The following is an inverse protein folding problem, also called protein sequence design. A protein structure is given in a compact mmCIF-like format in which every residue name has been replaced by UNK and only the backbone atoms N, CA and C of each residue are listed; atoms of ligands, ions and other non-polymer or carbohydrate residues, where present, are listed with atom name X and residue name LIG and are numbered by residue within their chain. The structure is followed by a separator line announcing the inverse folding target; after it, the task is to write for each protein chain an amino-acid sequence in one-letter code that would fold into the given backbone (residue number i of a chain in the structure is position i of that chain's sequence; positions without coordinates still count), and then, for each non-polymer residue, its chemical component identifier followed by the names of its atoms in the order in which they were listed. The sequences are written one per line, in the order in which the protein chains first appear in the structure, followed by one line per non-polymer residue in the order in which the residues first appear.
data_IF_118361799768
#
_entry.id   IF_118361799768
#
_cell.length_a   1.000
_cell.length_b   1.000
_cell.length_c   1.000
_cell.angle_alpha   90.00
_cell.angle_beta   90.00
_cell.angle_gamma   90.00
#
_symmetry.space_group_name_H-M   'P 1'
#
loop_
_entity.id
_entity.type
_entity.pdbx_description
1 polymer ?
#
# COMPACT_ATOMS: atom_id res chain seq x y z
N UNK A 1 -8.26 -9.69 -3.41
CA UNK A 1 -8.26 -8.44 -4.75
C UNK A 1 -6.59 -8.06 -3.86
N UNK A 2 -5.59 -7.88 -4.22
CA UNK A 2 -4.51 -7.86 -4.05
C UNK A 2 -3.92 -5.64 -4.78
N UNK A 3 -3.38 -5.41 -3.33
CA UNK A 3 -3.15 -3.61 -3.22
C UNK A 3 -1.58 -3.63 -2.91
N UNK A 4 -1.14 -2.71 -3.88
CA UNK A 4 0.28 -2.00 -2.96
C UNK A 4 -0.27 -0.56 -2.85
N UNK A 5 0.39 -0.86 -1.57
CA UNK A 5 0.16 1.04 -1.16
C UNK A 5 1.45 1.21 -0.66
N UNK A 6 1.17 2.74 -1.21
CA UNK A 6 2.83 3.99 -1.19
C UNK A 6 2.41 4.70 0.16
N UNK A 7 3.21 4.70 0.95
CA UNK A 7 3.29 5.82 2.03
C UNK A 7 4.26 6.79 1.73
N UNK A 8 3.83 8.30 2.11
CA UNK A 8 4.81 9.16 2.44
C UNK A 8 6.26 9.30 2.73
N UNK A 9 6.38 8.15 3.97
CA UNK A 9 7.53 7.82 4.75
C UNK A 9 7.62 6.28 4.29
N UNK A 10 8.91 5.56 4.74
CA UNK A 10 9.23 4.52 5.03
C UNK A 10 8.63 4.00 6.75
N UNK A 11 8.73 5.17 7.56
CA UNK A 11 8.59 4.90 9.06
C UNK A 11 7.13 5.01 9.14
N UNK A 12 6.18 5.29 7.79
CA UNK A 12 4.58 5.41 7.79
C UNK A 12 4.75 3.44 7.44
N UNK A 13 5.40 3.28 6.47
CA UNK A 13 4.86 2.11 6.19
C UNK A 13 5.20 0.46 6.99
N UNK A 14 6.69 0.91 7.74
CA UNK A 14 6.66 0.19 8.45
C UNK A 14 5.98 -0.01 9.69
N UNK A 15 4.99 1.64 10.08
CA UNK A 15 3.60 1.69 11.42
C UNK A 15 2.53 0.78 10.68
N UNK A 16 2.34 0.41 9.42
CA UNK A 16 1.74 0.15 8.62
C UNK A 16 1.67 -1.69 8.89
N UNK A 17 2.80 -1.71 8.51
CA UNK A 17 2.93 -3.49 8.86
C UNK A 17 2.82 -3.67 10.20
N UNK A 18 3.38 -3.16 11.34
CA UNK A 18 2.90 -3.50 12.62
C UNK A 18 1.48 -3.66 12.69
N UNK A 19 0.59 -2.97 12.21
CA UNK A 19 -0.44 -2.25 12.42
C UNK A 19 -1.30 -4.04 11.77
N UNK A 20 -0.69 -4.20 10.44
CA UNK A 20 -0.96 -5.73 10.08
C UNK A 20 -1.01 -6.74 10.75
N UNK A 21 0.05 -6.68 11.70
CA UNK A 21 0.65 -7.68 12.28
C UNK A 21 -0.40 -8.01 13.44
N UNK A 22 -1.12 -7.14 14.21
CA UNK A 22 -2.18 -7.19 14.79
C UNK A 22 -3.90 -7.20 14.82
N UNK A 23 -3.80 -7.05 13.38
CA UNK A 23 -5.32 -7.14 12.28
C UNK A 23 -5.66 -9.14 11.40
N UNK A 24 -6.77 -8.79 11.37
CA UNK A 24 -7.12 -9.85 9.95
C UNK A 24 -6.50 -9.56 8.79
N UNK A 25 -6.01 -8.44 8.78
CA UNK A 25 -5.59 -8.16 6.99
C UNK A 25 -3.93 -9.20 7.09
N UNK A 26 -4.23 -9.49 5.40
CA UNK A 26 -2.95 -10.37 5.02
C UNK A 26 -2.41 -9.29 4.12
N UNK A 27 -1.00 -9.14 4.48
CA UNK A 27 -0.18 -7.76 3.86
C UNK A 27 1.05 -8.11 4.33
N UNK A 28 2.14 -7.85 3.38
CA UNK A 28 3.59 -7.57 4.11
C UNK A 28 4.26 -6.71 3.83
N UNK A 29 5.56 -5.93 3.90
CA UNK A 29 5.82 -4.93 3.64
C UNK A 29 7.20 -5.74 2.47
N UNK A 30 7.26 -5.20 1.45
CA UNK A 30 7.57 -5.29 0.01
C UNK A 30 8.70 -4.05 -0.19
N UNK A 31 10.13 -4.31 -1.13
CA UNK A 31 10.56 -3.26 -1.93
C UNK A 31 9.00 -2.52 -2.89
N UNK A 32 9.31 -1.61 -3.60
CA UNK A 32 8.39 -1.14 -4.07
C UNK A 32 8.83 -1.64 -5.64
N UNK A 33 8.09 -1.50 -6.44
CA UNK A 33 8.42 -1.69 -7.80
C UNK A 33 9.11 -0.74 -9.06
N UNK A 34 10.15 -0.32 -9.68
CA UNK A 34 10.16 0.67 -10.44
C UNK A 34 8.84 1.13 -10.93
N UNK A 35 8.26 0.74 -11.49
CA UNK A 35 6.95 1.19 -12.04
C UNK A 35 6.40 2.08 -11.96
N UNK A 36 6.39 1.90 -10.18
CA UNK A 36 5.37 2.35 -9.18
C UNK A 36 5.75 3.90 -8.41
N UNK A 37 7.29 3.71 -8.22
CA UNK A 37 7.97 4.63 -7.98
C UNK A 37 9.51 4.77 -8.76
N UNK A 38 10.12 6.33 -8.61
CA UNK A 38 10.96 6.46 -9.61
C UNK A 38 12.58 6.47 -8.32
N UNK A 39 11.78 6.51 -6.92
CA UNK A 39 12.52 6.07 -5.35
C UNK A 39 12.86 4.83 -4.95
N UNK A 40 13.90 4.50 -4.36
CA UNK A 40 14.07 3.45 -3.76
C UNK A 40 12.95 3.48 -2.17
N UNK A 41 11.69 2.82 -2.60
CA UNK A 41 10.93 3.16 -1.38
C UNK A 41 10.11 1.79 -1.07
N UNK A 42 9.31 1.49 0.07
CA UNK A 42 8.81 0.15 1.17
C UNK A 42 7.72 0.52 0.87
N UNK A 43 6.94 -0.48 0.56
CA UNK A 43 5.35 -0.18 0.75
C UNK A 43 4.99 -1.72 1.05
N UNK A 44 3.10 -1.69 1.48
CA UNK A 44 2.87 -2.72 1.47
C UNK A 44 1.67 -3.22 0.40
N UNK A 45 1.88 -4.74 0.54
CA UNK A 45 1.55 -5.77 -0.34
C UNK A 45 0.04 -6.35 0.85
N UNK A 46 -0.86 -5.66 0.19
CA UNK A 46 -2.43 -5.93 1.14
C UNK A 46 -3.15 -6.75 0.36
N UNK A 47 -3.86 -7.88 0.84
CA UNK A 47 -4.67 -8.51 0.18
C UNK A 47 -6.29 -8.07 0.80
N UNK A 48 -7.01 -7.47 0.14
CA UNK A 48 -8.22 -6.64 0.98
C UNK A 48 -9.22 -7.57 0.22
N UNK A 49 -10.46 -7.82 0.48
CA UNK A 49 -12.04 -7.89 -0.15
C UNK A 49 -12.73 -6.73 0.25
N UNK A 50 -13.06 -5.77 1.43
CA UNK A 50 -13.24 -4.96 1.90
C UNK A 50 -13.45 -3.28 1.14
N UNK A 51 -14.27 -2.53 1.24
CA UNK A 51 -13.53 -1.10 0.82
C UNK A 51 -12.28 -0.21 1.68
N UNK A 52 -11.67 0.16 0.69
CA UNK A 52 -10.41 0.61 0.67
C UNK A 52 -10.31 1.92 1.91
N UNK A 53 -11.79 2.62 1.82
CA UNK A 53 -11.67 3.50 2.78
C UNK A 53 -11.22 3.34 4.18
N UNK A 54 -11.56 1.64 4.83
CA UNK A 54 -11.48 1.60 5.93
C UNK A 54 -10.12 1.59 6.40
N UNK A 55 -9.17 1.34 5.10
CA UNK A 55 -7.66 0.97 5.62
C UNK A 55 -6.71 2.76 4.97
N UNK A 56 -7.57 3.42 4.35
CA UNK A 56 -6.97 4.96 4.05
C UNK A 56 -6.87 5.45 5.13
N UNK A 57 -5.54 6.22 5.27
CA UNK A 57 -4.95 6.90 6.51
C UNK A 57 -4.21 8.12 5.74
N UNK A 58 -3.58 9.06 6.70
CA UNK A 58 -3.22 10.72 5.69
C UNK A 58 -1.89 10.03 5.83
N UNK A 59 -1.16 9.50 6.20
CA UNK A 59 0.22 8.44 5.87
C UNK A 59 0.12 7.46 4.48
N UNK A 60 -0.62 7.47 3.95
CA UNK A 60 -0.57 6.79 2.28
C UNK A 60 -0.46 7.69 1.21
N UNK A 61 0.04 7.57 0.47
CA UNK A 61 0.55 8.08 -0.35
C UNK A 61 -0.63 7.89 -2.01
N UNK A 62 -0.45 6.87 -2.15
CA UNK A 62 -0.83 6.02 -3.20
C UNK A 62 -1.42 4.82 -3.04
N UNK A 63 -2.45 4.20 -3.72
CA UNK A 63 -2.94 2.49 -3.63
C UNK A 63 -3.07 2.18 -5.25
N UNK A 64 -2.46 1.24 -5.35
CA UNK A 64 -2.50 0.50 -6.94
C UNK A 64 -3.28 -0.82 -6.81
N UNK A 65 -4.11 -1.12 -7.41
CA UNK A 65 -4.72 -2.43 -7.45
C UNK A 65 -3.82 -3.10 -8.37
N UNK A 66 -3.72 -4.51 -7.93
CA UNK A 66 -2.54 -5.14 -8.63
C UNK A 66 -3.48 -6.51 -9.64
N UNK A 67 -3.27 -6.32 -10.99
CA UNK A 67 -3.91 -7.74 -11.79
C UNK A 67 -2.96 -7.80 -12.91
N UNK A 68 -2.26 -9.26 -12.32
CA UNK A 68 -1.16 -9.69 -13.09
C UNK A 68 -0.06 -9.34 -13.22
N UNK A 69 0.15 -8.77 -13.85
CA UNK A 69 1.11 -7.65 -14.12
C UNK A 69 1.33 -6.13 -14.22
N UNK A 70 0.15 -5.68 -14.16
CA UNK A 70 -0.68 -4.37 -14.52
C UNK A 70 -1.05 -4.29 -12.93
N UNK A 71 -0.29 -2.29 -12.57
CA UNK A 71 -0.87 -2.10 -11.54
C UNK A 71 -1.92 -0.71 -12.15
N UNK A 72 -3.08 -0.48 -11.39
CA UNK A 72 -3.91 0.53 -12.07
C UNK A 72 -4.01 1.02 -10.40
N UNK A 73 -4.03 2.64 -10.64
CA UNK A 73 -4.17 3.60 -9.66
C UNK A 73 -5.60 3.77 -8.87
N UNK A 74 -5.95 3.64 -8.12
CA UNK A 74 -7.40 3.48 -7.18
C UNK A 74 -7.48 4.11 -6.29
N UNK A 75 -6.55 5.21 -5.61
CA UNK A 75 -6.19 6.14 -4.82
C UNK A 75 -4.96 6.89 -4.71
N UNK A 76 -5.06 8.47 -4.68
CA UNK A 76 -3.75 8.86 -4.35
C UNK A 76 -4.50 10.21 -3.58
N UNK A 77 -3.69 10.29 -2.72
CA UNK A 77 -3.75 11.59 -1.68
C UNK A 77 -3.93 12.91 -2.47
N UNK A 78 -4.64 13.48 -1.80
CA UNK A 78 -4.83 15.49 -2.59
C UNK A 78 -3.90 16.05 -1.56
N UNK A 79 -3.13 17.27 -1.99
CA UNK A 79 -2.35 17.94 -1.59
C UNK A 79 -2.80 19.21 -1.17
#
# INVERSE_FOLDING_TARGET
MNYIILFHTNSSALKFAKFLKNSDYVGELIPLPRKLTSSCGMGIKLQFTGGLSAVISEEIEKIYAVQGDQYELVYRAEE
#
